data_IF_251720508113
#
_entry.id   IF_251720508113
#
_cell.length_a   1.000
_cell.length_b   1.000
_cell.length_c   1.000
_cell.angle_alpha   90.00
_cell.angle_beta   90.00
_cell.angle_gamma   90.00
#
_symmetry.space_group_name_H-M   'P 1'
#
loop_
_entity.id
_entity.type
_entity.pdbx_description
1 polymer ?
#
# COMPACT_ATOMS: atom_id res chain seq x y z
N UNK A 1 -8.76 -6.44 47.19
CA UNK A 1 -9.02 -7.44 46.22
C UNK A 1 -8.53 -6.69 45.11
N UNK A 2 -7.56 -7.27 44.64
CA UNK A 2 -7.21 -7.13 43.09
C UNK A 2 -7.70 -7.33 41.95
N UNK A 3 -7.86 -6.55 41.20
CA UNK A 3 -8.81 -6.34 39.77
C UNK A 3 -8.12 -7.12 39.03
N UNK A 4 -8.23 -8.37 38.24
CA UNK A 4 -7.81 -8.81 37.48
C UNK A 4 -8.17 -7.80 36.16
N UNK A 5 -6.51 -6.92 36.12
CA UNK A 5 -6.72 -6.61 34.76
C UNK A 5 -6.89 -7.10 33.51
N UNK A 6 -7.69 -7.21 32.70
CA UNK A 6 -8.27 -8.01 31.49
C UNK A 6 -6.97 -7.60 30.39
N UNK A 7 -6.97 -8.73 29.47
CA UNK A 7 -5.76 -8.68 28.41
C UNK A 7 -5.02 -7.47 28.20
N UNK A 8 -3.86 -6.93 28.78
CA UNK A 8 -3.41 -5.42 28.36
C UNK A 8 -2.90 -4.86 27.03
N UNK A 9 -4.37 -4.11 26.54
CA UNK A 9 -4.40 -3.90 25.03
C UNK A 9 -3.10 -3.54 24.57
N UNK A 10 -2.53 -3.90 23.25
CA UNK A 10 -1.15 -4.10 22.89
C UNK A 10 -1.51 -2.19 22.01
N UNK A 11 -0.74 -1.27 22.25
CA UNK A 11 -0.51 -0.54 21.53
C UNK A 11 -0.07 -0.46 19.73
N UNK A 12 -1.47 -0.06 19.30
CA UNK A 12 -1.34 -0.12 17.98
C UNK A 12 -1.96 -1.07 17.22
N UNK A 13 -2.62 -2.26 18.01
CA UNK A 13 -2.99 -3.35 17.38
C UNK A 13 -4.32 -3.40 17.32
N UNK A 14 -5.30 -2.34 17.82
CA UNK A 14 -6.20 -1.55 17.36
C UNK A 14 -6.94 -0.77 16.32
N UNK A 15 -5.84 -0.65 15.59
CA UNK A 15 -5.46 -0.15 14.30
C UNK A 15 -6.52 -1.44 13.53
N UNK A 16 -5.91 -2.63 13.46
CA UNK A 16 -6.28 -4.05 12.84
C UNK A 16 -7.57 -3.99 12.98
N UNK A 17 -7.88 -4.05 14.18
CA UNK A 17 -9.15 -4.44 14.94
C UNK A 17 -9.95 -3.87 14.27
N UNK A 18 -10.12 -2.42 14.54
CA UNK A 18 -11.07 -1.32 13.98
C UNK A 18 -11.46 -1.33 12.72
N UNK A 19 -10.11 -1.65 12.05
CA UNK A 19 -10.11 -1.65 10.34
C UNK A 19 -11.59 -2.20 9.55
N UNK A 20 -12.56 -0.96 9.20
CA UNK A 20 -13.69 -1.58 8.57
C UNK A 20 -13.35 -1.76 7.05
N UNK A 21 -13.47 -3.13 6.70
CA UNK A 21 -12.90 -3.94 5.53
C UNK A 21 -13.63 -2.46 3.83
N UNK A 22 -14.17 -1.82 4.08
CA UNK A 22 -14.52 -0.42 3.23
C UNK A 22 -13.17 0.01 2.65
N UNK A 23 -11.87 -0.32 3.21
CA UNK A 23 -10.91 0.22 2.87
C UNK A 23 -10.62 -0.79 1.12
N UNK A 24 -10.92 -1.67 0.98
CA UNK A 24 -11.02 -2.58 -0.28
C UNK A 24 -12.04 -2.19 -1.55
N UNK A 25 -13.05 -1.71 -0.84
CA UNK A 25 -14.19 -1.02 -1.77
C UNK A 25 -13.51 0.26 -3.57
N UNK A 26 -12.70 0.67 -2.75
CA UNK A 26 -11.93 1.91 -3.38
C UNK A 26 -11.59 1.42 -4.85
N UNK A 27 -12.20 0.86 -5.83
CA UNK A 27 -11.56 0.61 -7.14
C UNK A 27 -12.16 1.24 -8.05
N UNK A 28 -12.27 2.27 -8.50
CA UNK A 28 -12.73 2.44 -9.24
C UNK A 28 -12.30 4.17 -9.65
N UNK A 29 -11.75 4.89 -10.81
CA UNK A 29 -11.71 6.25 -11.10
C UNK A 29 -10.71 7.08 -10.14
N UNK A 30 -10.01 6.25 -8.99
CA UNK A 30 -9.18 6.60 -8.46
C UNK A 30 -8.02 7.55 -8.80
N UNK A 31 -7.72 9.07 -8.71
CA UNK A 31 -6.14 9.20 -8.82
C UNK A 31 -5.15 7.76 -8.40
N UNK A 32 -4.61 7.42 -9.07
CA UNK A 32 -3.29 6.59 -8.54
C UNK A 32 -1.75 7.33 -7.91
N UNK A 33 -1.72 7.07 -6.45
CA UNK A 33 -0.75 7.86 -5.58
C UNK A 33 0.58 8.06 -6.89
N UNK A 34 1.23 9.03 -7.16
CA UNK A 34 2.11 9.16 -8.05
C UNK A 34 3.19 8.26 -8.25
N UNK A 35 3.88 7.71 -7.08
CA UNK A 35 4.81 6.46 -6.70
C UNK A 35 4.11 5.36 -7.19
N UNK A 36 3.02 4.78 -7.46
CA UNK A 36 2.18 3.60 -8.03
C UNK A 36 3.00 3.09 -9.18
N UNK A 37 3.65 1.82 -8.84
CA UNK A 37 4.37 1.25 -10.18
C UNK A 37 3.44 0.42 -11.15
N UNK A 38 3.39 0.78 -12.28
CA UNK A 38 2.56 0.26 -13.40
C UNK A 38 3.21 -1.03 -14.26
N UNK A 39 2.11 -1.97 -14.32
CA UNK A 39 2.17 -3.32 -14.30
C UNK A 39 1.39 -3.91 -15.42
N UNK A 40 1.88 -5.14 -15.76
CA UNK A 40 0.62 -6.06 -17.17
C UNK A 40 -0.54 -5.94 -16.55
N UNK A 41 -1.90 -5.79 -17.15
CA UNK A 41 -3.21 -6.22 -16.55
C UNK A 41 -3.54 -4.35 -15.96
N UNK A 42 -2.85 -3.13 -15.37
CA UNK A 42 -3.33 -2.12 -15.24
C UNK A 42 -3.69 -1.43 -16.81
N UNK A 43 -4.94 -1.08 -16.14
CA UNK A 43 -5.86 -0.33 -17.39
C UNK A 43 -6.18 1.33 -16.77
N UNK A 44 -5.21 2.40 -17.96
CA UNK A 44 -5.60 3.86 -17.67
C UNK A 44 -6.44 4.21 -18.51
N UNK A 45 -6.78 5.24 -17.86
CA UNK A 45 -8.31 6.45 -18.75
C UNK A 45 -7.27 7.24 -19.24
N UNK A 46 -7.44 7.73 -20.38
CA UNK A 46 -6.35 9.47 -20.53
C UNK A 46 -7.59 9.90 -21.66
N UNK A 47 -8.00 11.11 -21.00
CA UNK A 47 -8.91 12.04 -21.15
C UNK A 47 -8.21 13.43 -21.84
N UNK A 48 -8.44 14.18 -22.73
CA UNK A 48 -8.10 15.69 -22.83
C UNK A 48 -8.99 16.26 -23.53
N UNK A 49 -9.06 17.55 -23.36
CA UNK A 49 -10.34 18.37 -23.82
C UNK A 49 -9.10 19.77 -24.36
N UNK A 50 -9.68 19.98 -26.01
CA UNK A 50 -8.66 21.02 -26.43
C UNK A 50 -8.93 21.44 -27.71
N UNK A 51 -8.07 21.52 -29.20
CA UNK A 51 -8.58 21.44 -30.24
C UNK A 51 -9.36 20.12 -30.49
N UNK A 52 -9.18 19.15 -30.36
CA UNK A 52 -10.52 17.62 -30.11
C UNK A 52 -10.61 16.99 -29.08
N UNK A 53 -11.47 16.39 -28.57
CA UNK A 53 -11.88 15.60 -27.98
C UNK A 53 -11.19 14.16 -27.91
N UNK A 54 -10.50 13.57 -26.46
CA UNK A 54 -10.13 12.52 -26.71
C UNK A 54 -10.40 11.76 -25.47
N UNK A 55 -10.71 10.85 -25.14
CA UNK A 55 -11.10 10.13 -24.18
C UNK A 55 -11.11 8.38 -24.42
N UNK A 56 -10.26 7.88 -23.80
CA UNK A 56 -10.02 6.37 -24.02
C UNK A 56 -9.10 5.60 -23.15
N UNK A 57 -9.87 4.48 -23.13
CA UNK A 57 -8.98 3.14 -21.99
C UNK A 57 -7.62 2.57 -22.65
N UNK A 58 -7.24 2.33 -21.82
CA UNK A 58 -5.93 1.56 -22.46
C UNK A 58 -4.94 0.35 -21.83
N UNK A 59 -5.33 -0.58 -21.47
CA UNK A 59 -4.72 -1.66 -20.82
C UNK A 59 -3.27 -2.22 -21.33
N UNK A 60 -2.26 -1.71 -20.38
CA UNK A 60 -0.61 -2.12 -20.49
C UNK A 60 -0.98 -3.63 -20.91
N UNK A 61 -0.14 -4.04 -22.01
CA UNK A 61 -0.20 -6.10 -22.59
C UNK A 61 0.66 -6.82 -21.64
N UNK A 62 1.48 -7.95 -21.83
CA UNK A 62 1.92 -8.58 -21.38
C UNK A 62 3.61 -8.37 -21.39
N UNK A 63 4.00 -7.57 -22.15
CA UNK A 63 5.13 -6.73 -22.89
C UNK A 63 5.50 -5.81 -22.32
N UNK A 64 4.41 -5.15 -21.55
CA UNK A 64 4.63 -3.87 -20.53
C UNK A 64 4.44 -2.66 -21.90
N UNK A 65 3.51 -2.52 -22.40
CA UNK A 65 3.37 -1.32 -23.54
C UNK A 65 1.62 -1.06 -23.30
N UNK A 66 1.35 0.19 -23.68
CA UNK A 66 0.21 0.68 -24.04
C UNK A 66 0.41 0.77 -25.73
N UNK A 67 -0.98 0.50 -26.35
CA UNK A 67 -1.18 0.83 -27.84
C UNK A 67 -1.57 2.01 -28.25
N UNK A 68 -1.45 3.08 -28.47
CA UNK A 68 -2.37 4.14 -28.98
C UNK A 68 -2.45 4.53 -30.40
N UNK A 69 -3.96 4.51 -31.02
CA UNK A 69 -4.08 4.64 -32.19
C UNK A 69 -3.50 5.88 -33.29
N UNK A 70 -2.28 5.23 -33.70
CA UNK A 70 -2.09 6.77 -34.84
C UNK A 70 -1.01 7.81 -34.05
N UNK A 71 -1.00 6.87 -32.35
CA UNK A 71 0.14 7.59 -32.20
C UNK A 71 1.72 6.75 -31.99
N UNK A 72 1.41 5.48 -31.49
CA UNK A 72 2.20 4.42 -31.73
C UNK A 72 2.03 3.58 -30.14
N UNK A 73 3.31 3.09 -29.88
CA UNK A 73 3.44 2.45 -28.39
C UNK A 73 4.51 2.96 -27.51
N UNK A 74 3.68 2.93 -26.00
CA UNK A 74 4.53 3.70 -25.31
C UNK A 74 5.17 2.70 -24.07
N UNK A 75 6.16 1.93 -23.71
CA UNK A 75 6.10 1.12 -22.34
C UNK A 75 6.26 1.85 -21.28
N UNK A 76 5.33 1.12 -20.26
CA UNK A 76 4.46 2.40 -18.75
C UNK A 76 5.18 0.83 -18.13
N UNK A 77 5.31 -0.71 -17.93
CA UNK A 77 5.60 -1.66 -17.16
C UNK A 77 6.82 -0.85 -16.35
N UNK A 78 6.91 -1.26 -14.98
CA UNK A 78 8.00 -0.70 -14.03
C UNK A 78 8.41 0.66 -14.15
N UNK A 79 7.53 1.98 -14.91
CA UNK A 79 7.61 2.76 -14.17
C UNK A 79 6.70 3.40 -13.39
N UNK A 80 6.74 4.64 -12.97
CA UNK A 80 5.71 4.93 -12.00
C UNK A 80 5.00 5.89 -12.19
N UNK A 81 3.39 6.21 -11.86
CA UNK A 81 2.45 6.45 -12.40
C UNK A 81 2.40 7.95 -12.87
N UNK A 82 3.63 8.53 -12.15
CA UNK A 82 4.03 10.19 -12.55
C UNK A 82 4.44 10.22 -13.21
N UNK A 83 5.49 9.37 -13.76
CA UNK A 83 6.16 9.38 -14.89
C UNK A 83 5.15 8.89 -16.40
N UNK A 84 4.76 8.25 -16.07
CA UNK A 84 3.88 7.58 -16.76
C UNK A 84 2.70 8.73 -17.72
N UNK A 85 2.32 9.53 -16.38
CA UNK A 85 1.61 10.61 -16.44
C UNK A 85 2.71 11.40 -17.73
N UNK A 86 3.32 11.82 -17.13
CA UNK A 86 4.76 12.88 -18.18
C UNK A 86 4.32 12.57 -19.59
N UNK A 87 4.54 11.31 -19.85
CA UNK A 87 4.86 10.50 -21.01
C UNK A 87 3.90 10.37 -22.16
N UNK A 88 2.52 9.73 -21.29
CA UNK A 88 1.56 10.15 -21.99
C UNK A 88 0.66 11.71 -22.70
N UNK A 89 0.95 12.56 -21.95
CA UNK A 89 0.75 13.82 -21.74
C UNK A 89 1.61 14.34 -23.23
N UNK A 90 3.17 13.79 -22.85
CA UNK A 90 3.85 14.88 -23.98
C UNK A 90 3.79 13.76 -25.71
N UNK A 91 3.43 12.45 -25.11
CA UNK A 91 2.96 11.86 -26.36
C UNK A 91 1.48 12.66 -27.43
N UNK A 92 0.66 12.96 -26.85
CA UNK A 92 -0.89 13.18 -26.78
C UNK A 92 -0.85 14.66 -27.24
N UNK A 93 0.14 15.55 -26.77
CA UNK A 93 0.57 16.77 -26.90
C UNK A 93 1.25 17.27 -28.62
N UNK A 94 1.57 16.12 -28.95
CA UNK A 94 2.36 16.00 -30.66
C UNK A 94 0.91 16.46 -31.64
N UNK A 95 -0.67 15.64 -31.32
CA UNK A 95 -1.43 15.38 -31.91
C UNK A 95 -2.62 16.01 -31.54
N UNK A 96 -2.71 16.78 -30.84
CA UNK A 96 -3.93 17.61 -29.95
C UNK A 96 -3.04 18.56 -28.97
N UNK A 97 -3.78 20.24 -29.45
CA UNK A 97 -3.54 20.72 -28.75
C UNK A 97 -4.54 21.07 -27.65
N UNK A 98 -3.65 21.11 -26.09
CA UNK A 98 -4.64 21.34 -25.01
C UNK A 98 -3.94 21.93 -24.00
N UNK A 99 -4.62 22.65 -23.02
CA UNK A 99 -4.44 23.04 -22.17
C UNK A 99 -3.61 22.28 -20.52
N UNK A 100 -2.82 22.66 -20.11
CA UNK A 100 -2.22 22.05 -18.94
C UNK A 100 -3.31 21.47 -17.66
N UNK A 101 -4.92 21.84 -17.87
CA UNK A 101 -6.28 21.50 -16.90
C UNK A 101 -6.41 20.79 -17.51
N UNK A 102 -6.40 20.44 -18.72
CA UNK A 102 -7.21 19.62 -19.89
C UNK A 102 -7.01 18.42 -20.11
N UNK A 103 -5.64 17.68 -19.69
CA UNK A 103 -5.11 16.67 -19.81
C UNK A 103 -5.78 15.63 -18.51
N UNK A 104 -6.21 14.52 -18.13
CA UNK A 104 -6.03 13.78 -17.04
C UNK A 104 -5.78 12.10 -17.36
N UNK A 105 -5.13 11.54 -16.32
CA UNK A 105 -4.56 10.13 -16.71
C UNK A 105 -4.83 9.95 -15.48
N UNK A 106 -5.90 8.51 -15.63
CA UNK A 106 -6.52 7.74 -14.36
C UNK A 106 -5.81 6.40 -14.61
N UNK A 107 -5.93 5.81 -13.24
CA UNK A 107 -5.95 4.09 -13.17
C UNK A 107 -7.44 3.79 -13.26
N UNK A 108 -8.29 3.66 -14.10
CA UNK A 108 -9.22 3.26 -14.32
C UNK A 108 -9.50 1.68 -13.67
N UNK A 109 -8.77 0.72 -13.28
CA UNK A 109 -8.49 -0.47 -13.15
C UNK A 109 -7.25 -0.74 -13.11
N UNK A 110 -6.83 -0.96 -11.56
CA UNK A 110 -5.57 -2.37 -11.62
C UNK A 110 -5.08 -3.48 -11.19
N UNK A 111 -4.58 -4.00 -11.87
CA UNK A 111 -4.12 -5.42 -11.78
C UNK A 111 -4.21 -6.06 -10.72
N UNK A 112 -4.62 -7.38 -10.52
CA UNK A 112 -5.00 -7.70 -8.97
C UNK A 112 -3.46 -8.76 -8.53
N UNK A 113 -3.06 -8.99 -7.05
CA UNK A 113 -2.04 -9.49 -7.25
C UNK A 113 -2.26 -10.29 -6.10
N UNK A 114 -1.35 -11.36 -6.18
CA UNK A 114 -1.61 -12.57 -5.15
C UNK A 114 -0.21 -12.57 -3.98
N UNK A 115 -0.68 -11.99 -2.21
CA UNK A 115 0.07 -11.86 -1.23
C UNK A 115 -0.06 -12.68 -0.37
N UNK A 116 0.91 -13.25 0.23
CA UNK A 116 1.01 -14.55 1.00
C UNK A 116 1.37 -13.67 2.25
N UNK A 117 0.54 -13.39 3.62
CA UNK A 117 0.65 -12.98 4.86
C UNK A 117 1.08 -14.51 5.30
N UNK A 118 1.89 -14.10 6.17
CA UNK A 118 2.45 -15.45 7.36
C UNK A 118 3.07 -14.63 8.32
N UNK A 119 3.08 -16.19 9.35
CA UNK A 119 4.08 -15.68 10.71
C UNK A 119 2.96 -15.51 11.86
N UNK A 120 2.81 -14.42 12.84
CA UNK A 120 2.46 -14.18 14.06
C UNK A 120 1.19 -13.25 13.36
N UNK A 121 0.24 -13.58 12.57
CA UNK A 121 -1.14 -12.62 12.38
C UNK A 121 -2.27 -13.64 12.68
N UNK A 122 -3.55 -12.91 12.32
CA UNK A 122 -4.69 -12.97 13.01
C UNK A 122 -5.34 -14.24 11.98
N UNK A 123 -5.22 -14.16 10.54
CA UNK A 123 -5.55 -14.85 9.56
C UNK A 123 -4.37 -15.24 8.60
N UNK A 124 -3.25 -16.18 8.71
CA UNK A 124 -2.43 -16.25 7.62
C UNK A 124 -2.83 -16.93 6.70
N UNK A 125 -2.39 -16.26 5.48
CA UNK A 125 -3.11 -17.02 4.11
C UNK A 125 -2.36 -16.36 2.66
N UNK A 126 -2.95 -16.45 1.72
CA UNK A 126 -2.80 -15.95 0.51
C UNK A 126 -4.00 -15.24 0.74
N UNK A 127 -3.47 -14.20 0.03
CA UNK A 127 -4.98 -13.09 -0.51
C UNK A 127 -4.87 -12.24 -1.81
N UNK A 128 -5.58 -11.75 -2.78
CA UNK A 128 -5.74 -10.97 -3.69
C UNK A 128 -6.59 -10.06 -3.36
N UNK A 129 -5.48 -9.15 -3.87
CA UNK A 129 -5.65 -7.66 -3.69
C UNK A 129 -5.47 -7.07 -4.86
N UNK A 130 -6.36 -5.48 -5.27
CA UNK A 130 -5.76 -4.52 -6.51
C UNK A 130 -4.28 -3.79 -5.71
N UNK A 131 -4.10 -4.34 -7.10
CA UNK A 131 -2.37 -3.50 -6.81
C UNK A 131 -2.18 -2.25 -6.50
N UNK A 132 -3.14 -1.64 -6.51
CA UNK A 132 -3.17 0.01 -5.89
C UNK A 132 -3.31 -0.06 -3.90
N UNK A 133 -3.29 -1.51 -3.99
CA UNK A 133 -3.07 -1.36 -2.39
C UNK A 133 -1.78 -1.70 -1.60
N UNK A 134 -1.86 -1.01 -0.29
CA UNK A 134 -0.39 -1.26 0.39
C UNK A 134 -0.02 -2.83 0.98
N UNK A 135 1.29 -2.67 1.49
CA UNK A 135 1.34 -3.69 2.60
C UNK A 135 0.70 -3.69 3.91
N UNK A 136 0.05 -2.21 4.48
CA UNK A 136 -0.71 -1.72 5.25
C UNK A 136 -1.96 -2.84 5.05
N UNK A 137 -2.29 -2.32 3.56
CA UNK A 137 -3.85 -3.03 3.45
C UNK A 137 -4.24 -4.22 3.28
N UNK A 138 -2.86 -5.20 2.64
CA UNK A 138 -2.95 -6.74 3.19
C UNK A 138 -2.74 -7.09 4.65
N UNK A 139 -2.12 -5.99 5.20
CA UNK A 139 -2.32 -7.04 6.92
C UNK A 139 -3.26 -6.33 7.53
N UNK A 140 -3.81 -5.88 6.79
CA UNK A 140 -4.99 -5.26 7.92
C UNK A 140 -6.32 -6.39 7.18
N UNK A 141 -6.42 -6.80 5.67
CA UNK A 141 -7.26 -7.90 5.63
C UNK A 141 -6.76 -9.16 6.22
N UNK A 142 -5.85 -9.82 6.54
CA UNK A 142 -5.29 -10.12 7.20
C UNK A 142 -5.63 -10.28 8.78
N UNK A 143 -6.36 -9.51 9.63
CA UNK A 143 -6.80 -8.98 10.67
C UNK A 143 -5.51 -8.34 11.56
N UNK A 144 -4.21 -7.73 11.11
CA UNK A 144 -3.35 -7.38 11.02
C UNK A 144 -2.20 -8.80 12.56
N UNK A 145 -0.82 -8.28 12.93
CA UNK A 145 -0.64 -8.92 14.07
C UNK A 145 -1.28 -9.18 15.48
N UNK A 146 -1.01 -10.76 15.32
CA UNK A 146 -1.70 -11.61 16.38
C UNK A 146 -0.93 -10.72 17.69
N UNK A 147 -1.86 -11.43 18.99
CA UNK A 147 -1.11 -11.15 20.40
C UNK A 147 -0.08 -10.72 20.37
N UNK A 148 1.30 -12.11 20.11
CA UNK A 148 2.70 -12.15 20.34
C UNK A 148 3.53 -11.67 18.78
N UNK A 149 2.43 -11.28 17.90
CA UNK A 149 2.88 -10.76 16.35
C UNK A 149 3.62 -9.38 16.85
N UNK A 150 5.16 -9.35 16.38
CA UNK A 150 5.38 -7.62 16.20
C UNK A 150 4.87 -6.40 15.63
N UNK A 151 4.69 -5.28 15.86
CA UNK A 151 4.42 -4.38 15.08
C UNK A 151 4.87 -3.39 14.90
N UNK A 152 6.46 -3.71 15.41
CA UNK A 152 7.71 -2.84 14.29
C UNK A 152 8.70 -3.82 14.01
N UNK A 153 8.84 -4.96 13.60
CA UNK A 153 9.59 -5.22 12.65
C UNK A 153 8.64 -6.42 11.50
N UNK A 154 7.83 -5.95 10.98
CA UNK A 154 7.10 -6.58 9.54
C UNK A 154 7.67 -6.26 8.48
N UNK A 155 8.29 -7.79 8.07
CA UNK A 155 8.94 -8.09 7.12
C UNK A 155 8.60 -8.18 5.78
N UNK A 156 8.22 -7.51 4.74
CA UNK A 156 8.35 -8.13 3.54
C UNK A 156 9.15 -8.36 2.70
N UNK A 157 9.08 -9.44 2.38
CA UNK A 157 9.91 -10.61 1.18
C UNK A 157 9.61 -10.85 0.08
N UNK A 158 10.62 -10.50 -0.95
CA UNK A 158 10.46 -10.93 -2.27
C UNK A 158 11.74 -11.45 -2.48
N UNK A 159 11.55 -13.08 -3.32
CA UNK A 159 12.46 -13.47 -4.05
C UNK A 159 13.69 -14.10 -2.90
N UNK A 160 12.92 -14.35 -1.71
CA UNK A 160 13.69 -14.72 -0.11
C UNK A 160 14.39 -13.31 -0.05
N UNK A 161 14.16 -11.93 -0.22
CA UNK A 161 14.79 -11.54 0.40
C UNK A 161 13.88 -10.00 1.45
N UNK A 162 13.98 -9.98 2.43
CA UNK A 162 13.27 -8.55 3.00
C UNK A 162 13.85 -7.48 1.68
N UNK A 163 13.03 -7.17 1.62
CA UNK A 163 12.97 -5.56 0.40
C UNK A 163 12.53 -4.07 1.14
N UNK A 164 11.56 -4.72 2.19
CA UNK A 164 10.94 -3.63 3.25
C UNK A 164 10.68 -4.27 4.73
N UNK A 165 11.03 -3.08 5.40
CA UNK A 165 10.77 -3.22 7.04
C UNK A 165 9.89 -2.54 7.60
N UNK A 166 8.18 -2.92 8.11
CA UNK A 166 7.57 -2.24 8.14
C UNK A 166 7.39 -1.87 9.70
N UNK A 167 7.07 -0.93 10.42
CA UNK A 167 6.74 -0.22 11.88
C UNK A 167 5.50 0.36 11.65
N UNK A 168 4.40 0.00 12.39
CA UNK A 168 3.30 0.56 13.25
C UNK A 168 3.37 1.78 13.80
N UNK A 169 4.23 1.71 14.53
CA UNK A 169 4.15 3.02 15.57
C UNK A 169 4.78 4.10 14.37
N UNK A 170 6.00 4.12 13.54
CA UNK A 170 6.14 5.09 12.93
C UNK A 170 5.10 5.46 11.84
N UNK A 171 4.60 4.66 11.40
CA UNK A 171 3.04 5.17 10.72
C UNK A 171 1.92 5.88 11.51
N UNK A 172 1.76 5.47 12.57
CA UNK A 172 0.50 6.16 13.33
C UNK A 172 1.07 7.31 14.53
N UNK A 173 2.46 7.74 14.68
CA UNK A 173 3.19 8.65 15.38
C UNK A 173 3.45 9.94 13.78
N UNK A 174 4.08 9.49 12.99
CA UNK A 174 4.78 10.13 11.86
C UNK A 174 4.15 9.90 10.63
N UNK A 175 3.19 9.91 10.01
CA UNK A 175 2.03 9.52 8.80
C UNK A 175 2.67 10.71 7.78
N UNK A 176 3.42 9.54 6.87
CA UNK A 176 4.21 9.59 5.92
C UNK A 176 3.75 8.39 4.93
N UNK A 177 3.81 8.88 3.93
CA UNK A 177 3.23 7.94 2.30
C UNK A 177 4.35 6.89 2.21
N UNK A 178 5.20 7.22 2.42
CA UNK A 178 6.81 7.12 1.94
C UNK A 178 6.88 5.43 3.31
N UNK A 179 6.09 5.33 4.02
CA UNK A 179 6.62 4.31 5.27
C UNK A 179 5.50 3.46 4.73
N UNK A 180 4.36 3.05 3.83
CA UNK A 180 3.71 2.38 3.38
C UNK A 180 4.79 1.96 2.22
N UNK A 181 4.07 0.80 1.43
CA UNK A 181 5.00 0.21 0.55
C UNK A 181 4.01 -0.76 -0.08
N UNK A 182 4.17 -0.62 -1.50
CA UNK A 182 3.00 -0.76 -3.08
C UNK A 182 3.92 -2.53 -2.92
N UNK A 183 3.11 -3.62 -3.14
CA UNK A 183 3.45 -4.84 -3.40
C UNK A 183 3.36 -5.35 -4.35
N UNK A 184 4.21 -6.10 -4.73
CA UNK A 184 4.20 -7.27 -6.00
C UNK A 184 3.83 -8.57 -6.02
N UNK A 185 3.15 -8.66 -7.30
CA UNK A 185 2.88 -10.60 -6.98
C UNK A 185 3.96 -11.29 -6.77
N UNK A 186 3.08 -12.41 -5.88
CA UNK A 186 4.20 -13.14 -4.53
C UNK A 186 4.88 -12.58 -4.13
N UNK A 187 4.68 -11.40 -3.24
CA UNK A 187 5.39 -10.92 -2.21
C UNK A 187 4.83 -11.81 -0.55
N UNK A 188 5.52 -11.92 -0.38
CA UNK A 188 5.23 -12.53 1.27
C UNK A 188 5.23 -10.99 2.35
N UNK A 189 4.26 -10.86 3.41
CA UNK A 189 4.42 -10.28 4.83
C UNK A 189 4.47 -11.06 5.89
N UNK A 190 5.68 -11.31 6.04
CA UNK A 190 6.07 -11.86 7.16
C UNK A 190 6.04 -11.06 8.58
N UNK A 191 4.95 -11.84 9.50
CA UNK A 191 5.49 -11.51 11.19
C UNK A 191 5.81 -12.22 12.20
N UNK A 192 7.12 -11.65 12.67
CA UNK A 192 7.66 -12.69 13.76
C UNK A 192 7.02 -12.45 14.82
N UNK A 193 7.50 -12.77 16.09
CA UNK A 193 7.13 -12.52 17.48
C UNK A 193 7.69 -11.63 17.36
N UNK A 194 7.33 -10.47 18.58
CA UNK A 194 7.03 -8.79 19.18
C UNK A 194 8.77 -9.69 20.08
N UNK A 195 9.55 -8.94 20.52
CA UNK A 195 11.20 -9.47 21.08
C UNK A 195 10.60 -8.81 22.48
N UNK A 196 10.32 -8.26 22.85
CA UNK A 196 9.86 -7.18 24.24
C UNK A 196 8.71 -6.41 24.25
N UNK A 197 8.16 -6.88 25.15
CA UNK A 197 6.69 -6.10 25.86
C UNK A 197 6.81 -5.57 26.69
N UNK A 198 6.47 -3.83 27.28
CA UNK A 198 6.29 -3.63 28.55
C UNK A 198 5.04 -3.07 28.58
N UNK A 199 4.30 -3.47 29.75
CA UNK A 199 3.29 -2.81 30.77
C UNK A 199 3.44 -1.02 31.38
N UNK A 200 2.67 -0.48 30.45
CA UNK A 200 2.94 1.42 31.31
C UNK A 200 1.61 1.07 31.97
N UNK A 201 1.36 1.45 33.34
CA UNK A 201 0.03 1.54 34.77
C UNK A 201 0.14 2.63 34.85
N UNK A 202 -0.84 2.92 36.01
CA UNK A 202 -0.74 3.99 37.02
C UNK A 202 -0.99 4.90 36.28
N UNK A 203 -0.86 6.34 37.06
CA UNK A 203 -1.19 7.84 36.49
C UNK A 203 -0.11 8.63 35.27
N UNK A 204 -0.65 7.55 33.81
CA UNK A 204 0.08 7.97 32.67
C UNK A 204 -1.31 8.05 31.57
N UNK A 205 -1.20 9.19 30.98
CA UNK A 205 -2.29 9.53 29.68
C UNK A 205 -2.78 7.99 28.77
N UNK A 206 -1.78 7.07 28.81
CA UNK A 206 -2.01 6.25 27.84
C UNK A 206 -1.52 4.66 28.75
N UNK A 207 -1.75 4.59 29.77
CA UNK A 207 -1.74 3.12 30.23
C UNK A 207 -2.06 1.70 29.10
N UNK A 208 -0.66 1.11 28.74
CA UNK A 208 -0.93 0.20 27.97
C UNK A 208 0.18 -0.61 27.62
N UNK A 209 0.04 -1.64 27.12
CA UNK A 209 1.23 -2.63 26.63
C UNK A 209 1.78 -2.01 25.27
N UNK A 210 3.21 -1.83 25.28
CA UNK A 210 4.25 -0.87 24.33
C UNK A 210 4.76 -1.97 23.67
N UNK A 211 5.09 -2.04 22.63
CA UNK A 211 6.21 -2.99 22.12
C UNK A 211 7.68 -2.22 21.77
N UNK A 212 9.02 -2.78 22.24
CA UNK A 212 10.09 -1.84 22.37
C UNK A 212 10.98 -2.99 21.46
N UNK A 213 11.32 -2.03 20.46
CA UNK A 213 12.65 -2.77 19.51
C UNK A 213 13.89 -3.00 20.74
N UNK A 214 14.77 -3.65 19.95
CA UNK A 214 16.59 -4.27 21.00
C UNK A 214 16.79 -2.92 21.18
N UNK A 215 17.16 -2.22 22.14
CA UNK A 215 17.88 -0.86 22.05
C UNK A 215 17.50 0.39 22.53
N UNK A 216 15.98 0.32 22.38
CA UNK A 216 15.29 1.36 23.01
C UNK A 216 14.25 1.02 24.59
N UNK A 217 14.36 1.92 24.69
CA UNK A 217 13.89 2.40 26.44
C UNK A 217 12.51 3.36 26.71
N UNK A 218 12.10 3.30 27.49
CA UNK A 218 10.66 4.16 27.83
C UNK A 218 10.88 5.68 27.99
N UNK A 219 11.69 6.50 27.49
CA UNK A 219 11.91 7.88 27.09
C UNK A 219 11.72 7.70 25.21
N UNK A 220 11.75 6.47 24.82
CA UNK A 220 12.06 6.57 22.90
C UNK A 220 10.31 6.15 22.77
N UNK A 221 9.31 6.27 23.64
CA UNK A 221 8.07 6.06 23.48
C UNK A 221 7.10 7.76 23.74
#
# INVERSE_FOLDING_TARGET
AAQSAGPATIYGQQLFRNGTLKIFERSQDIAAPGNYLLGEGDVLGVSAYGSAFFNNTYTIDSRGFITMEGMGKLQLRGITFEEANKLVKGMLSRRIDFGSNQFNLTLSTSRTLTVNVVGEVQNPGSYKLPAINTAFNALMAAGGPANLGTLRAIKIMREGKVVKTLDVYEFMLYPDSRLDYFLQDNDYIAVGIAERHVQISGAVQRPMTYELKPKENLANL
#
